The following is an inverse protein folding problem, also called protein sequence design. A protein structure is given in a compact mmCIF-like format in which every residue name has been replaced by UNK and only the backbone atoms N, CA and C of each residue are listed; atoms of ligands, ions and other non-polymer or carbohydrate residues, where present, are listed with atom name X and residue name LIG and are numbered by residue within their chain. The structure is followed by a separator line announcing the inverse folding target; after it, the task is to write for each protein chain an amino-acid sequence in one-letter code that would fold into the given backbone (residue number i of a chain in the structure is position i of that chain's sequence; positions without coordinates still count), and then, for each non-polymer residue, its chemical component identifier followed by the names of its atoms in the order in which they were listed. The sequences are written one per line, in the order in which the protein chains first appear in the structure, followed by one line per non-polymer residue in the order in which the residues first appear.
data_IF_090043507318
#
_entry.id   IF_090043507318
#
_cell.length_a   1.000
_cell.length_b   1.000
_cell.length_c   1.000
_cell.angle_alpha   90.00
_cell.angle_beta   90.00
_cell.angle_gamma   90.00
#
_symmetry.space_group_name_H-M   'P 1'
#
loop_
_entity.id
_entity.type
_entity.pdbx_description
1 polymer ?
#
# COMPACT_ATOMS: atom_id res chain seq x y z
N UNK A 1 29.85 23.01 34.00
CA UNK A 1 28.93 22.45 33.09
C UNK A 1 29.05 20.94 33.32
N UNK A 2 29.77 20.34 33.84
CA UNK A 2 30.12 18.92 34.01
C UNK A 2 29.09 18.31 35.54
N UNK A 3 28.88 19.28 36.21
CA UNK A 3 27.61 18.46 37.40
C UNK A 3 26.50 18.80 36.98
N UNK A 4 26.30 19.72 36.60
CA UNK A 4 24.57 19.49 35.92
C UNK A 4 24.48 18.81 35.19
N UNK A 5 25.29 17.56 34.27
CA UNK A 5 25.15 16.83 33.14
C UNK A 5 24.61 15.61 34.08
N UNK A 6 25.21 15.35 35.20
CA UNK A 6 25.12 14.41 36.00
C UNK A 6 23.69 13.97 37.00
N UNK A 7 23.57 15.05 37.25
CA UNK A 7 22.37 15.34 37.96
C UNK A 7 20.79 14.63 37.39
N UNK A 8 20.90 15.45 36.26
CA UNK A 8 20.19 15.59 34.91
C UNK A 8 19.91 13.39 34.75
N UNK A 9 20.92 13.06 34.25
CA UNK A 9 21.02 11.91 33.89
C UNK A 9 20.68 11.06 34.83
N UNK A 10 20.61 11.09 36.70
CA UNK A 10 19.74 10.06 37.34
C UNK A 10 18.67 10.60 37.47
N UNK A 11 18.19 11.74 36.98
CA UNK A 11 16.88 11.87 37.12
C UNK A 11 16.05 11.20 36.93
N UNK A 12 16.26 11.14 35.26
CA UNK A 12 16.02 10.07 33.87
C UNK A 12 15.91 8.88 34.31
N UNK A 13 16.74 8.04 34.82
CA UNK A 13 17.15 6.87 35.49
C UNK A 13 15.81 6.63 36.48
N UNK A 14 15.57 7.10 37.07
CA UNK A 14 14.46 6.75 38.68
C UNK A 14 12.99 6.72 38.16
N UNK A 15 13.11 7.92 36.84
CA UNK A 15 11.85 8.28 36.27
C UNK A 15 10.72 6.59 35.25
N UNK A 16 12.31 6.13 34.71
CA UNK A 16 12.13 4.81 33.70
C UNK A 16 11.84 3.83 34.89
N UNK A 17 12.61 3.55 35.66
CA UNK A 17 12.14 2.44 36.82
C UNK A 17 11.11 2.42 37.57
N UNK A 18 10.25 4.00 37.71
CA UNK A 18 8.97 3.73 38.42
C UNK A 18 7.97 3.57 37.29
N UNK A 19 8.36 3.58 36.52
CA UNK A 19 7.53 3.14 35.12
C UNK A 19 7.05 1.83 34.94
N UNK A 20 7.82 0.95 35.20
CA UNK A 20 7.91 -0.73 34.83
C UNK A 20 7.47 -1.53 36.05
N UNK A 21 6.97 -0.87 37.44
CA UNK A 21 6.61 -1.35 38.49
C UNK A 21 5.11 -1.63 38.34
N UNK A 22 4.29 -0.32 37.76
CA UNK A 22 2.90 -0.92 37.76
C UNK A 22 2.05 -1.52 37.26
N UNK A 23 2.54 -2.19 36.40
CA UNK A 23 2.19 -2.89 35.57
C UNK A 23 2.01 -4.74 35.73
N UNK A 24 2.05 -5.15 36.98
CA UNK A 24 2.45 -6.61 36.92
C UNK A 24 1.11 -7.29 37.83
N UNK A 25 0.76 -6.53 38.79
CA UNK A 25 -0.44 -6.40 39.24
C UNK A 25 -2.18 -6.70 38.84
N UNK A 26 -2.39 -6.71 38.21
CA UNK A 26 -3.88 -7.08 37.46
C UNK A 26 -4.36 -8.28 36.92
N UNK A 27 -4.17 -9.40 37.00
CA UNK A 27 -4.49 -10.70 36.70
C UNK A 27 -5.28 -11.80 37.77
N UNK A 28 -6.56 -11.04 37.79
CA UNK A 28 -7.54 -12.32 38.23
C UNK A 28 -8.92 -12.78 38.26
N UNK A 29 -9.08 -13.57 37.96
CA UNK A 29 -10.31 -14.13 37.61
C UNK A 29 -11.49 -13.51 36.97
N UNK A 30 -12.09 -14.63 35.78
CA UNK A 30 -13.50 -14.72 35.54
C UNK A 30 -13.60 -15.67 34.98
N UNK A 31 -14.15 -16.41 35.28
CA UNK A 31 -14.74 -17.64 34.53
C UNK A 31 -15.67 -17.88 33.79
N UNK A 32 -15.43 -18.46 32.47
CA UNK A 32 -16.22 -19.13 31.56
C UNK A 32 -17.34 -19.56 31.96
N UNK A 33 -18.75 -18.87 31.11
CA UNK A 33 -19.99 -19.98 31.18
C UNK A 33 -19.91 -20.02 29.77
N UNK A 34 -19.76 -21.34 29.39
CA UNK A 34 -20.38 -21.97 28.13
C UNK A 34 -21.50 -22.54 27.73
N UNK A 35 -22.52 -21.63 26.59
CA UNK A 35 -23.90 -21.99 26.99
C UNK A 35 -23.91 -22.85 25.63
N UNK A 36 -23.89 -24.58 25.63
CA UNK A 36 -24.40 -25.38 24.63
C UNK A 36 -26.17 -25.00 24.36
N UNK A 37 -26.11 -24.47 22.96
CA UNK A 37 -27.08 -24.53 21.85
C UNK A 37 -27.45 -25.64 20.62
N UNK A 38 -27.46 -26.73 21.43
CA UNK A 38 -27.84 -27.65 20.13
C UNK A 38 -29.06 -27.20 19.47
N UNK A 39 -29.20 -27.29 18.24
CA UNK A 39 -30.38 -27.15 17.63
C UNK A 39 -30.39 -27.53 16.27
N UNK A 40 -30.47 -29.11 16.38
CA UNK A 40 -30.69 -29.73 15.05
C UNK A 40 -32.08 -29.48 14.38
N UNK A 41 -31.61 -29.12 13.06
CA UNK A 41 -32.78 -28.83 12.00
C UNK A 41 -32.75 -29.95 10.94
N UNK A 42 -33.47 -31.10 11.03
CA UNK A 42 -32.86 -31.86 9.12
C UNK A 42 -33.18 -31.53 8.19
N UNK A 43 -32.23 -31.77 7.36
CA UNK A 43 -32.79 -31.14 5.59
C UNK A 43 -33.64 -32.20 4.92
N UNK A 44 -34.48 -31.42 4.12
CA UNK A 44 -35.30 -31.69 3.42
C UNK A 44 -34.63 -32.72 2.05
N UNK A 45 -35.59 -33.85 2.24
CA UNK A 45 -34.90 -35.04 1.22
C UNK A 45 -35.44 -34.60 -0.02
N UNK A 46 -34.75 -34.83 -1.15
CA UNK A 46 -35.68 -34.53 -2.52
C UNK A 46 -35.67 -35.80 -3.15
N UNK A 47 -37.62 -35.99 -2.97
CA UNK A 47 -38.28 -36.89 -3.66
C UNK A 47 -37.94 -36.95 -5.30
N UNK A 48 -37.60 -38.22 -5.60
CA UNK A 48 -37.19 -38.89 -6.82
C UNK A 48 -38.51 -38.90 -7.11
N UNK A 49 -38.97 -37.81 -8.35
CA UNK A 49 -39.96 -38.38 -9.01
C UNK A 49 -39.48 -39.34 -10.21
N UNK A 50 -39.83 -40.69 -10.42
CA UNK A 50 -39.90 -41.30 -11.54
C UNK A 50 -40.56 -40.79 -12.85
N UNK A 51 -40.47 -39.95 -14.02
CA UNK A 51 -41.00 -40.19 -15.07
C UNK A 51 -40.39 -40.92 -16.26
N UNK A 52 -41.34 -41.76 -16.86
CA UNK A 52 -42.02 -42.82 -17.48
C UNK A 52 -41.63 -41.93 -19.12
N UNK A 53 -40.50 -42.64 -19.57
CA UNK A 53 -39.86 -41.82 -20.84
C UNK A 53 -41.01 -42.84 -21.99
N UNK A 54 -41.56 -42.28 -22.95
CA UNK A 54 -42.26 -42.85 -24.13
C UNK A 54 -41.02 -43.05 -25.17
N UNK A 55 -41.15 -44.62 -25.68
CA UNK A 55 -40.04 -45.02 -26.44
C UNK A 55 -40.50 -44.10 -28.08
N UNK A 56 -39.63 -43.58 -28.59
CA UNK A 56 -39.50 -43.13 -29.89
C UNK A 56 -38.88 -43.79 -30.69
N UNK A 57 -39.51 -44.17 -31.82
CA UNK A 57 -38.41 -45.51 -33.25
C UNK A 57 -37.88 -44.48 -33.65
N UNK A 58 -36.35 -44.78 -34.00
CA UNK A 58 -35.20 -43.90 -34.49
C UNK A 58 -35.66 -43.60 -36.23
N UNK A 59 -35.58 -42.10 -36.20
CA UNK A 59 -35.77 -41.52 -37.43
C UNK A 59 -34.77 -41.19 -38.10
N UNK A 60 -34.49 -41.60 -39.36
CA UNK A 60 -32.92 -41.63 -40.06
C UNK A 60 -32.83 -39.97 -40.15
N UNK A 61 -31.59 -39.70 -39.47
CA UNK A 61 -31.40 -38.62 -39.95
C UNK A 61 -30.19 -38.44 -40.78
N UNK A 62 -30.43 -37.22 -42.19
CA UNK A 62 -29.43 -37.35 -42.89
C UNK A 62 -28.48 -36.88 -42.58
N UNK A 63 -26.99 -37.65 -43.12
CA UNK A 63 -25.70 -37.35 -42.65
C UNK A 63 -25.49 -35.68 -42.87
N UNK A 64 -25.01 -34.90 -41.84
CA UNK A 64 -24.51 -33.45 -42.07
C UNK A 64 -22.72 -33.54 -42.50
N UNK A 65 -23.03 -33.38 -43.42
CA UNK A 65 -21.47 -32.57 -43.67
C UNK A 65 -20.69 -32.43 -42.53
N UNK A 66 -19.33 -32.03 -42.61
CA UNK A 66 -19.09 -31.75 -41.27
C UNK A 66 -18.32 -30.61 -41.83
N UNK A 67 -19.14 -29.35 -41.03
CA UNK A 67 -18.42 -27.69 -41.16
C UNK A 67 -17.01 -27.53 -40.73
N UNK A 68 -16.36 -27.15 -41.00
CA UNK A 68 -14.78 -26.96 -40.85
C UNK A 68 -14.99 -25.91 -39.59
N UNK A 69 -14.54 -26.48 -38.15
CA UNK A 69 -14.55 -25.81 -37.05
C UNK A 69 -13.40 -25.29 -37.42
N UNK A 70 -13.18 -23.45 -37.43
CA UNK A 70 -12.26 -22.63 -37.15
C UNK A 70 -12.02 -22.79 -35.97
N UNK A 71 -10.43 -23.16 -36.18
CA UNK A 71 -9.08 -23.11 -35.27
C UNK A 71 -9.27 -21.53 -34.59
N UNK A 72 -9.27 -22.04 -33.42
CA UNK A 72 -9.49 -20.14 -32.70
C UNK A 72 -7.52 -19.66 -33.08
N UNK A 73 -7.42 -18.62 -33.58
CA UNK A 73 -6.43 -18.22 -34.17
C UNK A 73 -5.88 -17.53 -32.70
N UNK A 74 -4.57 -17.82 -31.79
CA UNK A 74 -4.35 -17.43 -30.92
C UNK A 74 -3.55 -16.30 -31.00
N UNK A 75 -4.03 -14.74 -30.92
CA UNK A 75 -3.56 -13.87 -30.74
C UNK A 75 -2.60 -13.40 -29.72
N UNK A 76 -1.59 -13.53 -30.41
CA UNK A 76 -0.34 -13.54 -29.44
C UNK A 76 -0.30 -12.17 -28.65
N UNK A 77 -0.51 -12.47 -27.10
CA UNK A 77 -0.50 -11.43 -25.95
C UNK A 77 0.66 -10.60 -26.27
N UNK A 78 0.14 -8.98 -26.01
CA UNK A 78 1.51 -8.23 -26.24
C UNK A 78 2.74 -8.75 -25.32
N UNK A 79 4.26 -8.78 -25.94
CA UNK A 79 4.83 -9.37 -24.68
C UNK A 79 5.08 -7.51 -24.03
N UNK A 80 5.61 -7.47 -22.78
CA UNK A 80 5.86 -6.27 -22.12
C UNK A 80 6.71 -5.54 -22.43
N UNK A 81 7.04 -4.39 -22.33
CA UNK A 81 7.92 -3.42 -23.04
C UNK A 81 8.98 -3.60 -22.40
N UNK A 82 8.90 -4.01 -21.38
CA UNK A 82 10.19 -3.83 -20.29
C UNK A 82 10.95 -5.24 -20.39
N UNK A 83 12.39 -5.53 -19.60
CA UNK A 83 13.21 -6.53 -19.39
C UNK A 83 12.89 -7.57 -18.31
N UNK A 84 12.45 -8.34 -18.15
CA UNK A 84 12.48 -9.35 -16.69
C UNK A 84 13.02 -8.91 -15.38
N UNK A 85 13.80 -8.18 -15.43
CA UNK A 85 14.64 -7.37 -14.29
C UNK A 85 14.99 -6.21 -14.64
N UNK A 86 15.01 -5.32 -13.51
CA UNK A 86 15.39 -4.23 -14.07
C UNK A 86 15.78 -3.68 -12.27
N UNK A 87 17.32 -2.53 -11.62
CA UNK A 87 17.44 -2.15 -10.63
C UNK A 87 18.58 -1.07 -10.47
N UNK A 88 17.49 0.23 -9.88
CA UNK A 88 18.15 1.00 -10.12
C UNK A 88 19.64 1.40 -8.62
N UNK A 89 20.36 1.50 -8.84
CA UNK A 89 21.62 1.60 -8.10
C UNK A 89 21.85 2.51 -7.35
N UNK A 90 21.65 3.81 -7.95
CA UNK A 90 22.31 5.12 -7.69
C UNK A 90 21.40 5.61 -6.92
N UNK A 91 20.45 5.40 -6.56
CA UNK A 91 19.33 5.98 -5.33
C UNK A 91 20.09 6.12 -3.95
N UNK A 92 19.96 7.24 -3.23
CA UNK A 92 20.36 7.14 -1.54
C UNK A 92 18.99 7.90 -0.95
N UNK A 93 18.91 7.26 0.30
CA UNK A 93 17.82 7.68 1.25
C UNK A 93 18.55 7.84 2.49
N UNK A 94 17.06 8.45 3.03
CA UNK A 94 18.02 8.63 5.18
C UNK A 94 17.05 8.19 5.93
N UNK A 95 17.01 8.35 6.99
CA UNK A 95 15.43 8.07 7.90
C UNK A 95 15.11 8.98 8.39
N UNK A 96 13.98 9.27 7.62
CA UNK A 96 12.50 10.50 8.34
C UNK A 96 13.15 10.87 9.62
N UNK A 97 13.09 12.16 9.75
CA UNK A 97 12.90 12.80 11.09
C UNK A 97 11.62 13.08 11.81
N UNK A 98 10.42 12.55 11.33
CA UNK A 98 9.13 12.85 12.13
C UNK A 98 8.48 11.50 12.28
N UNK A 99 7.68 11.40 13.13
CA UNK A 99 6.81 9.71 13.26
C UNK A 99 5.98 9.47 12.25
N UNK A 100 5.37 10.69 11.61
CA UNK A 100 4.44 10.77 10.52
C UNK A 100 5.37 11.67 9.23
N UNK A 101 6.22 11.46 8.76
CA UNK A 101 7.24 11.92 7.73
C UNK A 101 7.68 11.15 6.90
N UNK A 102 6.94 10.00 6.55
CA UNK A 102 7.27 8.91 5.63
C UNK A 102 7.48 9.65 4.17
N UNK A 103 6.17 10.10 3.82
CA UNK A 103 5.44 10.54 2.56
C UNK A 103 6.50 12.02 2.35
N UNK A 104 6.75 12.51 3.47
CA UNK A 104 7.74 13.78 2.82
C UNK A 104 9.19 13.02 2.83
N UNK A 105 10.19 12.18 3.67
CA UNK A 105 10.68 11.35 3.22
C UNK A 105 11.37 10.87 2.15
N UNK A 106 10.37 9.94 2.02
CA UNK A 106 10.41 9.04 0.21
C UNK A 106 10.55 10.46 -0.60
N UNK A 107 9.68 11.50 -0.54
CA UNK A 107 9.65 12.91 -1.98
C UNK A 107 10.71 13.54 -1.70
N UNK A 108 11.47 13.41 -0.45
CA UNK A 108 12.93 14.28 -1.08
C UNK A 108 14.20 13.28 -1.21
N UNK A 109 14.21 12.12 -1.09
CA UNK A 109 15.08 11.29 -1.81
C UNK A 109 14.81 10.89 -2.97
N UNK A 110 13.47 10.84 -3.52
CA UNK A 110 13.11 10.61 -4.57
C UNK A 110 13.87 12.01 -5.37
N UNK A 111 13.42 13.20 -5.03
CA UNK A 111 13.45 14.22 -5.91
C UNK A 111 15.31 14.27 -5.96
N UNK A 112 15.97 14.02 -4.78
CA UNK A 112 17.43 13.85 -4.97
C UNK A 112 18.06 13.13 -6.12
N UNK A 113 17.67 11.90 -6.09
CA UNK A 113 17.60 10.94 -7.12
C UNK A 113 17.46 11.61 -8.59
N UNK A 114 16.65 12.82 -8.54
CA UNK A 114 16.59 13.42 -9.64
C UNK A 114 17.47 14.34 -10.10
N UNK A 115 18.41 14.87 -8.64
CA UNK A 115 19.15 16.15 -9.12
C UNK A 115 18.44 17.38 -8.15
N UNK A 116 17.01 17.18 -7.68
CA UNK A 116 16.74 18.73 -6.70
C UNK A 116 17.35 18.24 -5.26
N UNK A 117 17.70 19.04 -4.65
CA UNK A 117 17.84 19.02 -2.97
C UNK A 117 16.79 19.84 -2.51
N UNK A 118 15.81 19.25 -1.48
CA UNK A 118 14.99 19.78 -1.10
C UNK A 118 15.18 19.75 0.74
N UNK A 119 14.89 20.45 1.26
CA UNK A 119 15.11 20.33 2.80
C UNK A 119 13.54 19.89 3.18
N UNK A 120 13.61 18.72 3.68
CA UNK A 120 12.33 17.61 4.40
C UNK A 120 11.55 18.37 5.25
N UNK A 121 12.15 19.22 6.00
CA UNK A 121 11.01 20.26 6.98
C UNK A 121 10.18 21.24 6.79
N UNK A 122 11.23 21.62 5.23
CA UNK A 122 10.24 22.85 4.53
C UNK A 122 9.25 22.15 3.76
N UNK A 123 9.68 21.00 3.36
CA UNK A 123 8.66 20.21 2.34
C UNK A 123 7.67 20.23 3.03
N UNK A 124 7.85 18.96 4.47
CA UNK A 124 6.52 18.52 5.53
C UNK A 124 6.17 19.81 5.62
N UNK A 125 6.38 20.60 5.73
CA UNK A 125 5.24 22.44 6.36
C UNK A 125 5.01 23.03 5.22
N UNK A 126 5.16 22.55 4.19
CA UNK A 126 4.46 23.45 3.21
C UNK A 126 3.53 22.39 2.55
N UNK A 127 3.43 21.24 3.01
CA UNK A 127 1.83 20.51 2.50
C UNK A 127 1.03 21.11 2.75
N UNK A 128 -0.29 21.10 2.36
CA UNK A 128 -1.52 21.54 2.81
C UNK A 128 -2.26 20.62 4.19
N UNK A 129 -2.91 21.32 4.90
CA UNK A 129 -3.58 20.51 5.97
C UNK A 129 -4.97 20.20 5.42
N UNK A 130 -5.36 18.64 5.86
CA UNK A 130 -6.47 18.88 5.86
C UNK A 130 -7.37 17.73 6.40
N UNK A 131 -9.00 17.27 6.87
CA UNK A 131 -9.48 16.55 6.86
C UNK A 131 -9.56 14.98 6.18
N UNK A 132 -8.94 15.49 4.78
CA UNK A 132 -9.07 14.50 4.17
C UNK A 132 -7.36 14.29 3.24
N UNK A 133 -6.65 12.73 3.42
CA UNK A 133 -5.36 12.56 3.02
C UNK A 133 -5.44 12.73 1.28
N UNK A 134 -6.55 13.05 0.51
CA UNK A 134 -6.10 13.05 -0.80
C UNK A 134 -6.11 14.90 -1.16
N UNK A 135 -6.32 15.29 0.12
CA UNK A 135 -6.15 17.11 -0.54
C UNK A 135 -5.06 17.30 0.32
N UNK A 136 -4.61 16.84 1.26
CA UNK A 136 -3.60 17.44 2.37
C UNK A 136 -3.13 16.53 3.38
N UNK A 137 -2.13 16.37 3.97
CA UNK A 137 -1.88 16.53 5.54
C UNK A 137 -2.86 16.51 6.66
N UNK A 138 -3.25 14.92 6.89
CA UNK A 138 -4.33 14.64 8.02
C UNK A 138 -3.33 14.62 9.46
N UNK A 139 -3.60 15.54 10.23
CA UNK A 139 -3.34 15.78 11.62
C UNK A 139 -1.91 16.40 11.86
N UNK A 140 -1.38 16.01 12.92
CA UNK A 140 0.11 16.44 13.00
C UNK A 140 1.09 15.32 13.34
N UNK A 141 2.26 16.27 12.26
CA UNK A 141 3.37 14.99 12.27
C UNK A 141 4.05 14.39 13.00
N UNK A 142 3.73 14.91 14.29
CA UNK A 142 4.40 14.37 15.93
C UNK A 142 3.71 12.93 16.46
N UNK A 143 2.08 12.62 15.77
CA UNK A 143 1.29 12.35 16.40
C UNK A 143 1.97 10.75 15.93
N UNK A 144 0.71 9.73 17.00
CA UNK A 144 1.66 8.31 16.67
C UNK A 144 1.11 7.67 15.41
N UNK A 145 1.87 6.65 14.92
CA UNK A 145 1.74 5.72 13.59
C UNK A 145 0.44 4.55 14.03
N UNK A 146 0.36 4.70 12.99
CA UNK A 146 -1.12 3.16 12.60
C UNK A 146 -2.45 3.80 13.01
N UNK A 147 -2.26 5.35 12.80
CA UNK A 147 -4.06 5.62 13.03
C UNK A 147 -4.89 6.16 11.59
N UNK A 148 -6.26 6.03 11.61
CA UNK A 148 -6.91 6.48 10.73
C UNK A 148 -7.13 7.85 10.68
N UNK A 149 -7.64 8.53 9.55
CA UNK A 149 -8.58 9.95 10.05
C UNK A 149 -9.87 9.34 10.86
N UNK A 150 -9.93 10.50 11.37
CA UNK A 150 -9.74 12.06 12.18
C UNK A 150 -8.26 12.23 12.84
N UNK A 151 -8.27 10.91 12.70
CA UNK A 151 -6.94 10.81 13.93
C UNK A 151 -5.47 11.76 12.90
N UNK A 152 -4.25 11.62 13.51
CA UNK A 152 -3.18 12.13 12.72
C UNK A 152 -2.49 10.80 11.83
N UNK A 153 -2.54 11.19 10.42
CA UNK A 153 -2.50 10.02 9.71
C UNK A 153 -1.41 10.52 8.56
N UNK A 154 -1.46 10.81 7.83
CA UNK A 154 -0.80 11.66 6.68
C UNK A 154 -1.04 11.85 5.97
N UNK A 155 -0.86 11.78 4.32
CA UNK A 155 -0.92 12.49 3.43
C UNK A 155 -0.76 11.31 2.37
N UNK A 156 -1.92 11.27 1.38
CA UNK A 156 -1.94 10.76 -0.22
C UNK A 156 -1.14 11.21 -1.19
N UNK A 157 -0.91 10.22 -2.44
CA UNK A 157 -0.06 11.03 -3.51
C UNK A 157 -0.02 11.97 -4.28
N UNK A 158 -1.43 12.74 -4.43
CA UNK A 158 -1.85 13.98 -4.82
C UNK A 158 -1.06 15.26 -4.49
N UNK A 159 -1.26 15.02 -3.53
CA UNK A 159 -0.54 16.40 -2.49
C UNK A 159 0.88 16.06 -2.66
N UNK A 160 1.36 15.63 -2.26
CA UNK A 160 3.09 15.20 -2.62
C UNK A 160 3.65 15.72 -4.18
N UNK A 161 2.98 14.81 -5.04
CA UNK A 161 3.36 15.24 -6.47
C UNK A 161 3.01 16.93 -6.46
N UNK A 162 1.77 17.42 -6.39
CA UNK A 162 1.76 18.99 -6.11
C UNK A 162 2.69 19.45 -5.80
N UNK A 163 3.34 19.07 -4.30
CA UNK A 163 4.23 20.09 -4.21
C UNK A 163 5.49 19.72 -4.78
N UNK A 164 6.33 18.56 -5.26
CA UNK A 164 6.88 18.18 -6.16
C UNK A 164 7.15 19.29 -7.70
N UNK A 165 6.27 19.00 -8.13
CA UNK A 165 5.83 20.02 -9.62
C UNK A 165 6.17 21.56 -8.90
N UNK A 166 6.23 22.11 -7.80
CA UNK A 166 6.29 23.51 -7.16
C UNK A 166 8.30 23.49 -6.85
N UNK A 167 8.73 22.38 -6.83
CA UNK A 167 10.25 22.36 -7.01
C UNK A 167 10.67 21.94 -8.60
N UNK A 168 10.03 21.62 -9.51
CA UNK A 168 10.49 21.71 -10.97
C UNK A 168 10.49 20.14 -11.28
N UNK A 169 10.24 19.55 -10.35
CA UNK A 169 9.92 17.97 -10.78
C UNK A 169 8.18 17.89 -12.02
N UNK A 170 8.04 16.77 -12.69
CA UNK A 170 7.25 16.83 -13.56
C UNK A 170 6.65 15.32 -12.44
N UNK A 171 6.27 15.28 -11.49
CA UNK A 171 5.95 14.31 -10.79
C UNK A 171 4.32 14.59 -10.34
N UNK A 172 3.45 12.88 -10.70
CA UNK A 172 2.59 12.76 -10.58
C UNK A 172 1.49 11.50 -9.94
N UNK A 173 1.04 12.06 -9.07
CA UNK A 173 0.06 11.45 -8.29
C UNK A 173 -1.19 10.72 -8.39
N UNK A 174 -0.86 9.46 -8.59
CA UNK A 174 -2.30 8.50 -9.12
C UNK A 174 -2.69 7.67 -8.02
N UNK A 175 -3.77 6.93 -8.60
CA UNK A 175 -4.36 5.71 -7.56
C UNK A 175 -5.14 4.76 -8.88
N UNK A 176 -4.49 3.37 -8.57
CA UNK A 176 -4.60 2.55 -9.98
C UNK A 176 -3.57 2.29 -10.69
N UNK A 177 -2.58 2.29 -10.16
CA UNK A 177 -1.35 1.89 -11.00
C UNK A 177 -0.89 0.52 -10.98
N UNK A 178 -0.74 -0.01 -12.20
CA UNK A 178 -0.36 -1.40 -12.48
C UNK A 178 0.93 -1.70 -12.14
N UNK A 179 1.40 -2.88 -11.78
CA UNK A 179 2.15 -3.71 -12.21
C UNK A 179 3.46 -3.75 -13.29
N UNK A 180 2.87 -3.47 -14.35
CA UNK A 180 3.34 -3.21 -15.37
C UNK A 180 3.90 -1.85 -15.54
N UNK A 181 2.65 -0.98 -15.64
CA UNK A 181 3.36 0.52 -15.64
C UNK A 181 4.43 0.92 -14.32
N UNK A 182 4.50 0.46 -13.19
CA UNK A 182 5.89 0.10 -11.73
C UNK A 182 6.92 -0.36 -12.61
N UNK A 183 6.87 -1.45 -13.48
CA UNK A 183 7.98 -2.37 -14.19
C UNK A 183 8.55 -1.37 -15.09
N UNK A 184 7.65 -0.88 -15.95
CA UNK A 184 8.16 0.29 -17.15
C UNK A 184 8.84 1.47 -16.84
N UNK A 185 8.55 2.35 -15.43
CA UNK A 185 9.15 3.39 -14.78
C UNK A 185 10.62 2.65 -14.29
N UNK A 186 10.71 1.80 -13.51
CA UNK A 186 11.70 1.33 -12.84
C UNK A 186 12.45 0.80 -13.90
N UNK A 187 11.95 0.11 -15.33
CA UNK A 187 13.39 -0.25 -16.88
C UNK A 187 13.64 1.37 -17.25
N UNK A 188 13.00 2.01 -17.04
CA UNK A 188 13.60 3.34 -17.48
C UNK A 188 14.70 4.71 -16.61
N UNK A 189 15.30 4.00 -15.10
CA UNK A 189 15.45 4.22 -14.67
C UNK A 189 15.08 5.24 -13.62
N UNK A 190 13.57 5.16 -13.09
CA UNK A 190 12.85 6.15 -12.66
C UNK A 190 12.46 5.48 -11.50
N UNK A 191 12.91 5.76 -10.11
CA UNK A 191 11.67 4.97 -9.26
C UNK A 191 10.71 5.65 -9.03
N UNK A 192 9.74 4.83 -8.07
CA UNK A 192 8.28 5.12 -7.88
C UNK A 192 8.15 4.99 -6.43
N UNK A 193 7.63 6.23 -5.83
CA UNK A 193 7.24 6.08 -4.84
C UNK A 193 6.00 5.16 -4.37
N UNK A 194 5.59 4.98 -3.44
CA UNK A 194 4.40 3.33 -3.33
C UNK A 194 4.19 3.92 -1.80
N UNK A 195 2.73 3.72 -1.91
CA UNK A 195 2.13 3.97 -0.69
C UNK A 195 1.62 2.41 -0.01
N UNK A 196 2.05 1.72 0.83
CA UNK A 196 2.23 0.08 1.26
C UNK A 196 1.26 0.70 2.73
N UNK A 197 1.30 -0.65 3.53
CA UNK A 197 1.26 -0.74 5.07
C UNK A 197 2.33 -1.43 5.28
N UNK A 198 2.60 -0.87 6.77
CA UNK A 198 3.68 -1.32 6.99
C UNK A 198 4.88 -1.26 6.97
N UNK A 199 5.52 -2.65 6.95
CA UNK A 199 6.99 -3.02 6.25
C UNK A 199 6.14 -3.85 5.19
N UNK A 200 5.56 -3.52 4.09
CA UNK A 200 5.26 -4.06 3.38
C UNK A 200 4.41 -5.55 3.68
N UNK A 201 3.43 -5.43 4.42
CA UNK A 201 2.33 -6.19 5.03
C UNK A 201 0.86 -6.01 4.40
N UNK A 202 0.03 -6.76 4.63
CA UNK A 202 -0.98 -6.55 4.31
C UNK A 202 -2.29 -5.66 5.11
N UNK A 203 -2.91 -5.00 4.72
CA UNK A 203 -3.48 -4.16 5.82
C UNK A 203 -4.99 -4.47 5.48
N UNK A 204 -6.16 -3.33 6.14
CA UNK A 204 -7.40 -3.23 5.91
C UNK A 204 -7.88 -2.20 5.24
N UNK A 205 -8.68 -1.96 4.64
CA UNK A 205 -8.82 -0.57 3.51
C UNK A 205 -10.34 -0.20 4.01
N UNK A 206 -10.56 0.90 4.89
CA UNK A 206 -11.24 1.84 5.21
C UNK A 206 -11.93 2.70 4.22
N UNK A 207 -13.14 2.95 4.08
CA UNK A 207 -13.74 4.09 3.32
C UNK A 207 -14.07 5.20 4.79
N UNK A 208 -13.34 6.51 4.33
CA UNK A 208 -13.38 7.37 5.10
C UNK A 208 -14.49 8.38 4.26
N UNK A 209 -15.14 9.25 4.93
CA UNK A 209 -15.92 10.57 4.38
C UNK A 209 -15.40 11.59 5.20
N UNK A 210 -15.22 12.98 4.15
CA UNK A 210 -14.25 13.71 5.67
C UNK A 210 -15.24 15.02 5.12
N UNK A 211 -15.17 16.06 6.28
CA UNK A 211 -16.30 17.07 6.65
C UNK A 211 -17.48 17.60 5.22
N UNK A 212 -16.44 17.48 4.22
CA UNK A 212 -17.30 17.74 3.08
C UNK A 212 -17.93 16.95 1.62
N UNK A 213 -18.11 15.17 3.06
CA UNK A 213 -18.65 14.53 1.94
C UNK A 213 -18.23 13.99 0.99
N UNK A 214 -16.84 14.16 0.76
CA UNK A 214 -15.90 13.42 -0.24
C UNK A 214 -15.39 11.84 0.97
N UNK A 215 -15.16 10.75 -0.23
CA UNK A 215 -14.78 9.69 0.36
C UNK A 215 -13.64 9.55 -0.32
N UNK A 216 -12.69 8.87 0.63
CA UNK A 216 -11.29 8.49 -0.24
C UNK A 216 -11.15 6.73 1.11
N UNK A 217 -10.25 6.14 0.67
CA UNK A 217 -9.85 4.54 1.05
C UNK A 217 -8.47 4.80 2.19
N UNK A 218 -8.75 4.78 3.07
CA UNK A 218 -7.51 4.55 4.46
C UNK A 218 -7.51 3.28 4.68
N UNK A 219 -6.31 3.23 5.67
CA UNK A 219 -6.07 1.96 6.42
C UNK A 219 -4.51 2.50 7.46
N UNK A 220 -5.14 1.30 8.29
CA UNK A 220 -4.24 1.87 9.51
C UNK A 220 -2.91 1.49 8.98
N UNK A 221 -1.74 1.96 9.67
CA UNK A 221 -0.25 2.00 9.36
C UNK A 221 -0.24 2.05 7.94
N UNK A 222 -0.49 2.98 7.40
CA UNK A 222 0.01 3.90 6.23
C UNK A 222 1.07 3.92 6.36
N UNK A 223 2.14 3.53 5.20
CA UNK A 223 3.54 4.02 4.86
C UNK A 223 3.74 4.26 3.61
N UNK A 224 5.19 4.88 3.16
CA UNK A 224 5.56 5.15 2.31
C UNK A 224 7.02 4.22 1.80
N UNK A 225 7.27 3.98 0.66
CA UNK A 225 8.51 3.23 0.43
C UNK A 225 8.81 3.84 -1.17
N UNK A 226 9.91 3.51 -1.62
CA UNK A 226 10.79 3.87 -3.33
C UNK A 226 11.25 3.02 -3.29
N UNK A 227 9.96 2.11 -4.69
CA UNK A 227 10.17 0.92 -5.51
C UNK A 227 11.09 1.48 -6.20
N UNK A 228 12.77 0.29 -5.91
CA UNK A 228 13.85 0.56 -7.02
C UNK A 228 14.15 -0.70 -7.57
N UNK A 229 13.79 -1.50 -7.79
CA UNK A 229 13.96 -2.62 -8.74
C UNK A 229 12.57 -3.74 -8.89
N UNK A 230 12.97 -4.57 -9.42
CA UNK A 230 12.09 -6.00 -9.50
C UNK A 230 12.83 -6.96 -10.58
N UNK A 231 12.32 -8.42 -10.61
CA UNK A 231 12.75 -9.17 -11.06
C UNK A 231 11.26 -10.23 -11.24
N UNK A 232 11.52 -11.22 -11.73
CA UNK A 232 10.23 -12.29 -12.14
C UNK A 232 9.51 -12.68 -10.28
N UNK A 233 10.30 -12.57 -9.33
CA UNK A 233 10.23 -12.92 -8.10
C UNK A 233 9.75 -11.92 -7.23
N UNK A 234 10.44 -10.83 -7.01
CA UNK A 234 10.56 -10.13 -6.15
C UNK A 234 10.24 -8.43 -6.72
N UNK A 235 9.94 -7.81 -5.75
CA UNK A 235 10.17 -6.07 -6.05
C UNK A 235 11.02 -5.56 -4.97
N UNK A 236 12.10 -5.11 -5.21
CA UNK A 236 13.01 -4.25 -4.96
C UNK A 236 12.87 -2.94 -4.09
N UNK A 237 12.31 -2.01 -2.70
CA UNK A 237 12.52 -1.11 -2.34
C UNK A 237 13.46 -0.29 -1.50
N UNK A 238 13.59 0.75 -1.02
CA UNK A 238 13.99 1.43 -0.16
C UNK A 238 12.99 2.41 0.70
N UNK A 239 13.34 1.76 2.10
CA UNK A 239 12.77 2.48 3.26
C UNK A 239 13.76 2.93 4.38
N UNK A 240 13.09 4.67 4.54
CA UNK A 240 14.49 4.92 5.80
C UNK A 240 16.01 4.95 5.49
N UNK A 241 16.10 5.08 4.25
CA UNK A 241 17.76 4.65 3.40
C UNK A 241 18.25 3.03 3.48
N UNK A 242 17.42 2.10 3.90
CA UNK A 242 17.46 0.44 3.44
C UNK A 242 17.11 -0.15 2.21
N UNK A 243 17.83 -1.26 1.80
CA UNK A 243 16.76 -1.81 0.75
C UNK A 243 16.74 -3.11 1.28
N UNK A 244 15.62 -2.89 0.84
CA UNK A 244 14.89 -4.54 1.06
C UNK A 244 14.55 -5.17 -0.53
N UNK A 245 14.11 -6.38 -0.12
CA UNK A 245 13.43 -7.18 -1.35
C UNK A 245 12.12 -7.99 -0.79
N UNK A 246 10.78 -7.95 -0.92
CA UNK A 246 10.09 -9.17 -1.03
C UNK A 246 9.39 -9.56 -1.60
N UNK A 247 8.48 -10.77 -2.05
CA UNK A 247 8.09 -11.61 -3.22
C UNK A 247 6.89 -10.81 -3.75
N UNK A 248 6.58 -11.13 -4.82
CA UNK A 248 6.22 -9.72 -5.98
C UNK A 248 4.57 -9.73 -5.01
N UNK A 249 4.06 -11.04 -4.78
CA UNK A 249 2.64 -11.23 -4.36
C UNK A 249 2.51 -10.44 -2.83
N UNK A 250 3.35 -10.45 -2.32
CA UNK A 250 3.35 -9.69 -0.82
C UNK A 250 3.32 -8.07 -1.08
N UNK A 251 3.78 -7.56 -1.64
CA UNK A 251 4.28 -6.14 -2.14
C UNK A 251 2.56 -5.88 -2.82
N UNK A 252 1.95 -6.87 -3.88
CA UNK A 252 1.03 -6.23 -4.45
C UNK A 252 -0.14 -6.48 -2.98
N UNK A 253 -0.30 -7.23 -2.53
CA UNK A 253 -1.06 -7.63 -1.83
C UNK A 253 -1.47 -5.99 -0.65
N UNK A 254 0.22 -5.78 -0.08
CA UNK A 254 0.24 -4.36 0.81
C UNK A 254 -0.27 -2.85 -0.19
N UNK A 255 -0.21 -2.69 -1.35
CA UNK A 255 -0.52 -2.01 -2.68
C UNK A 255 -1.37 -1.84 -2.72
N UNK A 256 -2.21 -2.59 -2.92
CA UNK A 256 -3.85 -2.64 -3.27
C UNK A 256 -4.37 -2.21 -2.15
N UNK A 257 -4.48 -2.34 -0.71
CA UNK A 257 -5.00 -1.85 0.33
C UNK A 257 -5.17 -0.13 -0.18
N UNK A 258 -4.60 0.50 -0.53
CA UNK A 258 -4.55 2.24 -0.86
C UNK A 258 -5.08 2.28 -2.00
N UNK A 259 -5.37 1.35 -2.75
CA UNK A 259 -5.95 1.67 -4.35
C UNK A 259 -4.52 1.11 -5.33
N UNK A 260 -3.27 0.33 -5.11
CA UNK A 260 -2.21 1.35 -6.13
C UNK A 260 -1.91 2.47 -6.37
N UNK A 261 -1.48 3.35 -5.04
CA UNK A 261 -0.88 4.61 -4.92
C UNK A 261 0.30 4.94 -5.25
N UNK A 262 0.47 6.19 -6.44
CA UNK A 262 1.63 6.32 -6.51
C UNK A 262 2.27 7.66 -7.02
N UNK A 263 3.38 8.17 -6.68
CA UNK A 263 4.08 9.31 -6.80
C UNK A 263 4.87 8.80 -8.23
N UNK A 264 5.06 9.29 -9.51
CA UNK A 264 6.00 9.10 -10.45
C UNK A 264 6.36 10.12 -11.46
N UNK A 265 7.56 10.42 -12.29
CA UNK A 265 7.92 11.30 -12.84
C UNK A 265 7.13 11.10 -14.21
N UNK A 266 6.54 12.22 -14.77
CA UNK A 266 5.76 12.22 -15.87
C UNK A 266 6.48 12.17 -17.19
N UNK A 267 6.87 11.72 -17.67
CA UNK A 267 7.61 11.96 -19.47
C UNK A 267 7.02 13.26 -19.93
N UNK A 268 7.45 14.50 -20.03
CA UNK A 268 7.32 15.61 -20.37
C UNK A 268 7.57 15.03 -22.38
N UNK A 269 6.14 14.69 -22.61
CA UNK A 269 6.39 14.47 -24.67
C UNK A 269 7.01 16.15 -24.70
N UNK A 270 8.20 15.78 -25.00
CA UNK A 270 8.88 16.91 -26.22
C UNK A 270 8.65 17.02 -27.21
N UNK A 271 7.94 18.21 -27.13
CA UNK A 271 6.82 19.30 -28.30
C UNK A 271 7.99 19.53 -29.36
#
# INVERSE_FOLDING_TARGET
MRRLLSVVNEIWRDLVLASFISSILLSGCGQCMIVNAQGNRPAPTPSLTTMLIPKMLPAHTPSANPTPTLTPTITPTPQPSYPTSHYIHNIQGHRQYFPLGCEASAAIDWAQYFGITINEFEFQFKLPLSDNPDLGFVGGVMGPWGQVPPYSYGVHAAPIAALLRQYGLPARGVKQFTLDQLKEQIAKDQPVIAWVIGNVVGGIPYEYTDKNGNKTIVAAYEHVIIVTGYNEKTIRYMNNGAFYEVPVEVFLNSWEVLGNMVVYLEETENS
#
